data_IF_396465479031
#
_entry.id   IF_396465479031
#
_cell.length_a   1.000
_cell.length_b   1.000
_cell.length_c   1.000
_cell.angle_alpha   90.00
_cell.angle_beta   90.00
_cell.angle_gamma   90.00
#
_symmetry.space_group_name_H-M   'P 1'
#
loop_
_entity.id
_entity.type
_entity.pdbx_description
1 polymer ?
#
# COMPACT_ATOMS: atom_id res chain seq x y z
N UNK A 1 -2.32 -8.91 7.69
CA UNK A 1 -0.82 -8.34 7.04
C UNK A 1 -0.53 -8.72 5.59
N UNK A 2 -0.44 -10.17 5.68
CA UNK A 2 0.43 -10.59 4.28
C UNK A 2 -0.99 -10.22 3.39
N UNK A 3 -2.10 -10.51 3.50
CA UNK A 3 -3.52 -10.81 2.79
C UNK A 3 -4.06 -9.48 2.66
N UNK A 4 -3.91 -8.74 3.28
CA UNK A 4 -4.56 -7.08 3.10
C UNK A 4 -3.63 -6.37 1.94
N UNK A 5 -2.07 -6.74 2.61
CA UNK A 5 -1.37 -6.09 1.09
C UNK A 5 -1.86 -6.72 -0.33
N UNK A 6 -1.83 -8.05 -0.17
CA UNK A 6 -2.50 -8.61 -1.53
C UNK A 6 -3.92 -8.23 -2.03
N UNK A 7 -4.92 -7.68 -0.73
CA UNK A 7 -6.05 -7.31 -1.65
C UNK A 7 -5.96 -5.40 -2.18
N UNK A 8 -5.11 -5.09 -1.63
CA UNK A 8 -4.73 -3.24 -1.77
C UNK A 8 -4.56 -3.51 -3.53
N UNK A 9 -3.65 -4.70 -3.50
CA UNK A 9 -3.19 -4.47 -5.91
C UNK A 9 -4.44 -5.02 -6.54
N UNK A 10 -5.18 -5.38 -5.81
CA UNK A 10 -7.03 -6.42 -6.30
C UNK A 10 -7.71 -5.37 -6.25
N UNK A 11 -7.68 -4.13 -6.18
CA UNK A 11 -9.11 -3.30 -5.98
C UNK A 11 -8.94 -2.64 -6.89
N UNK A 12 -10.38 -2.92 -7.60
CA UNK A 12 -10.54 -1.97 -8.92
C UNK A 12 -11.13 -0.72 -9.20
N UNK A 13 -11.14 0.14 -7.98
CA UNK A 13 -11.24 1.30 -7.87
C UNK A 13 -10.07 2.46 -7.95
N UNK A 14 -9.68 3.50 -8.24
CA UNK A 14 -8.42 4.19 -8.33
C UNK A 14 -7.94 4.87 -7.02
N UNK A 15 -9.24 5.21 -6.37
CA UNK A 15 -9.03 5.89 -4.86
C UNK A 15 -8.72 5.39 -4.00
N UNK A 16 -9.30 4.13 -3.81
CA UNK A 16 -9.23 2.93 -2.56
C UNK A 16 -7.59 2.72 -2.15
N UNK A 17 -6.77 2.31 -3.26
CA UNK A 17 -5.42 2.43 -3.64
C UNK A 17 -4.32 2.98 -2.01
N UNK A 18 -4.84 4.41 -2.25
CA UNK A 18 -4.14 5.19 -1.13
C UNK A 18 -4.30 5.17 -0.24
N UNK A 19 -5.67 5.09 0.09
CA UNK A 19 -6.14 4.86 1.74
C UNK A 19 -6.06 3.87 2.17
N UNK A 20 -6.51 2.44 1.07
CA UNK A 20 -5.82 1.39 1.57
C UNK A 20 -4.54 1.21 2.18
N UNK A 21 -2.97 1.73 1.59
CA UNK A 21 -2.28 1.75 1.39
C UNK A 21 -1.44 2.66 2.76
N UNK A 22 -2.22 4.08 2.71
CA UNK A 22 -2.01 4.75 4.11
C UNK A 22 -2.39 3.40 5.21
N UNK A 23 -3.44 3.32 5.84
CA UNK A 23 -4.09 2.53 6.62
C UNK A 23 -2.95 1.37 6.88
N UNK A 24 -2.80 1.18 6.11
CA UNK A 24 -1.91 -0.63 6.24
C UNK A 24 -0.48 -0.29 6.34
N UNK A 25 0.19 1.33 6.53
CA UNK A 25 1.52 1.79 6.86
C UNK A 25 1.14 2.36 8.07
N UNK A 26 -0.01 2.58 8.72
CA UNK A 26 -0.04 2.37 10.11
C UNK A 26 -0.52 1.64 10.95
N UNK A 27 -0.91 0.20 10.39
CA UNK A 27 -0.95 -0.57 11.47
C UNK A 27 0.49 -1.16 11.17
N UNK A 28 1.18 -1.21 10.06
CA UNK A 28 2.34 -1.82 10.36
C UNK A 28 3.46 -0.95 11.11
N UNK A 29 3.23 0.30 10.99
CA UNK A 29 4.40 0.77 11.94
C UNK A 29 4.11 0.63 13.04
N UNK A 30 2.59 0.78 14.11
CA UNK A 30 1.71 0.17 15.40
C UNK A 30 1.89 -1.14 15.50
N UNK A 31 2.18 -1.57 14.59
CA UNK A 31 2.61 -3.52 14.81
C UNK A 31 3.76 -3.60 15.54
N UNK A 32 3.87 -4.54 16.83
CA UNK A 32 5.30 -4.91 17.26
C UNK A 32 6.68 -6.07 16.33
N UNK A 33 5.55 -6.37 15.42
CA UNK A 33 6.58 -6.83 14.70
C UNK A 33 7.74 -5.65 13.98
N UNK A 34 8.91 -6.43 14.20
CA UNK A 34 10.45 -4.77 13.55
C UNK A 34 10.21 -5.04 12.48
N UNK A 35 10.04 -5.90 11.70
CA UNK A 35 10.13 -5.95 10.09
C UNK A 35 8.90 -5.49 9.45
N UNK A 36 7.96 -5.80 10.06
CA UNK A 36 6.64 -4.45 9.64
C UNK A 36 6.62 -2.99 9.92
N UNK A 37 7.44 -3.01 11.00
CA UNK A 37 7.84 -1.72 10.94
C UNK A 37 8.42 -0.75 9.73
N UNK A 38 9.82 -1.99 10.10
CA UNK A 38 10.74 -1.29 8.79
C UNK A 38 10.02 -1.21 7.05
N UNK A 39 8.95 -2.31 6.57
CA UNK A 39 8.50 -2.49 5.55
C UNK A 39 7.43 -1.13 5.39
N UNK A 40 6.65 -0.76 6.81
CA UNK A 40 5.90 0.37 6.87
C UNK A 40 7.09 1.75 6.15
N UNK A 41 8.03 1.74 6.45
CA UNK A 41 8.94 2.94 6.06
C UNK A 41 9.46 3.14 5.16
N UNK A 42 9.85 1.57 4.52
CA UNK A 42 9.91 1.64 2.92
C UNK A 42 8.62 1.77 1.71
N UNK A 43 7.42 1.50 2.14
CA UNK A 43 6.16 1.66 1.44
C UNK A 43 5.86 3.07 1.76
N UNK A 44 6.04 3.86 2.88
CA UNK A 44 6.21 5.40 2.99
C UNK A 44 7.05 6.13 2.02
N UNK A 45 8.24 5.81 1.98
CA UNK A 45 9.13 6.63 1.25
C UNK A 45 9.26 6.42 -0.50
N UNK A 46 8.21 5.28 -0.93
CA UNK A 46 7.91 4.75 -2.03
C UNK A 46 6.81 4.89 -2.14
N UNK A 47 6.21 5.41 -1.63
CA UNK A 47 4.26 6.01 -2.03
C UNK A 47 4.23 6.24 -3.29
N UNK A 48 4.91 7.66 -3.80
CA UNK A 48 4.70 8.25 -4.74
C UNK A 48 4.90 7.07 -5.83
N UNK A 49 5.94 6.28 -6.02
CA UNK A 49 6.49 5.15 -7.19
C UNK A 49 4.99 4.11 -6.96
N UNK A 50 5.05 3.49 -5.61
CA UNK A 50 3.73 2.79 -5.68
C UNK A 50 2.43 3.37 -6.49
N UNK A 51 1.90 4.82 -6.11
CA UNK A 51 0.51 5.36 -6.61
C UNK A 51 0.94 5.35 -8.13
N UNK A 52 2.13 5.95 -8.84
CA UNK A 52 2.43 5.47 -10.49
C UNK A 52 1.86 4.39 -10.78
N UNK A 53 2.21 3.21 -10.01
CA UNK A 53 1.86 2.11 -10.59
C UNK A 53 -0.08 1.96 -11.22
N UNK A 54 -0.37 2.28 -10.03
CA UNK A 54 -2.08 2.54 -9.77
C UNK A 54 -2.63 3.39 -10.97
N UNK A 55 -1.77 4.15 -10.96
CA UNK A 55 -2.68 5.30 -12.01
C UNK A 55 -2.23 5.08 -13.25
N UNK A 56 -0.96 4.78 -13.95
CA UNK A 56 -0.62 3.98 -14.79
C UNK A 56 -1.69 2.47 -15.58
N UNK A 57 -2.06 1.72 -14.07
CA UNK A 57 -2.37 0.40 -14.74
C UNK A 57 -3.93 0.67 -14.86
N UNK A 58 -4.24 2.22 -14.38
CA UNK A 58 -5.73 2.31 -14.85
C UNK A 58 -6.19 2.78 -15.94
N UNK A 59 -5.06 3.07 -17.10
CA UNK A 59 -5.40 3.42 -18.57
C UNK A 59 -6.23 2.29 -19.16
N UNK A 60 -5.71 1.31 -18.74
CA UNK A 60 -5.97 -0.44 -19.59
C UNK A 60 -7.36 -0.97 -19.08
N UNK A 61 -8.20 -0.33 -19.09
CA UNK A 61 -9.76 -0.46 -19.69
C UNK A 61 -10.45 0.81 -20.28
#
# INVERSE_FOLDING_TARGET
MEEELRNIWHQPDKTAPQKALDEWVKKAAASNINMLKQFSKIIAAHRSGILAYFDFNGLWF
#
